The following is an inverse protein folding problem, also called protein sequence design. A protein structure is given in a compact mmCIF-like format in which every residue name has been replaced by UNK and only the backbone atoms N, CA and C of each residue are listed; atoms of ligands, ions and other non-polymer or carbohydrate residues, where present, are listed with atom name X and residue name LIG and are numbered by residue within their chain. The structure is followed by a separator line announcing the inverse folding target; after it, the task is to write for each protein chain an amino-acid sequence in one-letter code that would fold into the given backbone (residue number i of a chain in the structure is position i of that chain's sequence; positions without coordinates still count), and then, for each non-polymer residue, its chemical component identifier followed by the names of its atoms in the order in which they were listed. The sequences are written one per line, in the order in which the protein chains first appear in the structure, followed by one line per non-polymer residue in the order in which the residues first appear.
data_IF_321947348419
#
_entry.id   IF_321947348419
#
_cell.length_a   1.000
_cell.length_b   1.000
_cell.length_c   1.000
_cell.angle_alpha   90.00
_cell.angle_beta   90.00
_cell.angle_gamma   90.00
#
_symmetry.space_group_name_H-M   'P 1'
#
loop_
_entity.id
_entity.type
_entity.pdbx_description
1 polymer ?
#
# COMPACT_ATOMS: atom_id res chain seq x y z
N UNK A 1 9.19 31.07 -9.40
CA UNK A 1 9.41 29.69 -8.06
C UNK A 1 10.92 29.65 -7.85
N UNK A 2 11.05 29.73 -7.11
CA UNK A 2 12.56 29.92 -6.30
C UNK A 2 13.38 28.30 -7.00
N UNK A 3 14.29 28.59 -8.00
CA UNK A 3 15.11 27.45 -8.19
C UNK A 3 16.17 27.20 -7.01
N UNK A 4 15.51 25.20 -6.72
CA UNK A 4 16.32 24.89 -5.74
C UNK A 4 17.44 24.67 -6.27
N UNK A 5 18.76 25.48 -5.39
CA UNK A 5 20.05 24.70 -5.63
C UNK A 5 20.61 23.86 -5.44
N UNK A 6 21.29 23.09 -6.22
CA UNK A 6 21.60 21.54 -6.28
C UNK A 6 23.01 22.12 -5.30
N UNK A 7 23.31 21.02 -4.18
CA UNK A 7 24.50 21.24 -4.19
C UNK A 7 25.33 20.87 -4.20
N UNK A 8 25.52 19.90 -5.73
CA UNK A 8 26.88 19.23 -6.09
C UNK A 8 25.99 19.32 -7.63
N UNK A 9 27.27 19.00 -8.41
CA UNK A 9 27.11 18.18 -9.80
C UNK A 9 27.51 16.82 -9.93
N UNK A 10 27.23 16.18 -11.00
CA UNK A 10 27.95 14.77 -11.07
C UNK A 10 29.49 15.12 -11.82
N UNK A 11 30.11 14.53 -10.96
CA UNK A 11 31.59 14.57 -11.02
C UNK A 11 32.50 15.46 -9.84
N UNK A 12 31.68 15.98 -9.10
CA UNK A 12 32.18 16.66 -8.50
C UNK A 12 32.85 16.00 -6.95
N UNK A 13 34.05 15.74 -6.54
CA UNK A 13 34.33 15.31 -5.15
C UNK A 13 33.55 15.52 -4.46
N UNK A 14 33.58 14.57 -3.25
CA UNK A 14 32.54 14.71 -2.14
C UNK A 14 33.17 15.99 -0.85
N UNK A 15 34.65 16.59 -0.99
CA UNK A 15 34.79 17.25 -0.71
C UNK A 15 34.36 18.60 -0.64
N UNK A 16 33.69 18.68 -2.17
CA UNK A 16 33.46 19.98 -2.70
C UNK A 16 31.97 20.10 -2.54
N UNK A 17 30.85 19.27 -2.03
CA UNK A 17 29.74 19.43 -1.88
C UNK A 17 29.25 20.33 -0.58
N UNK A 18 28.39 21.03 -1.60
CA UNK A 18 27.95 22.81 -0.56
C UNK A 18 26.88 21.86 0.71
N UNK A 19 27.51 22.19 1.74
CA UNK A 19 27.01 21.71 3.40
C UNK A 19 25.63 22.81 3.47
N UNK A 20 24.41 22.77 4.45
CA UNK A 20 24.38 21.06 4.75
C UNK A 20 23.62 20.11 3.33
N UNK A 21 24.44 18.87 3.27
CA UNK A 21 23.87 17.47 2.24
C UNK A 21 23.28 16.63 2.52
N UNK A 22 22.26 16.06 2.49
CA UNK A 22 22.09 14.51 2.67
C UNK A 22 22.77 13.83 1.79
N UNK A 23 23.82 12.90 1.72
CA UNK A 23 24.97 11.84 0.93
C UNK A 23 23.66 10.40 1.28
N UNK A 24 24.12 9.67 0.07
CA UNK A 24 23.42 8.59 0.14
C UNK A 24 25.18 7.65 -0.95
N UNK A 25 25.62 6.53 0.23
CA UNK A 25 26.58 6.10 -0.16
C UNK A 25 26.18 4.81 -1.46
N UNK A 26 26.15 5.03 -3.16
CA UNK A 26 25.52 4.22 -3.97
C UNK A 26 25.43 2.40 -3.39
N UNK A 27 26.94 2.44 -3.66
CA UNK A 27 27.78 1.10 -3.19
C UNK A 27 26.69 0.27 -2.22
N UNK A 28 26.33 0.95 -0.83
CA UNK A 28 25.74 0.27 0.31
C UNK A 28 24.51 0.30 0.05
N UNK A 29 23.75 1.31 -1.10
CA UNK A 29 22.30 1.28 -1.20
C UNK A 29 22.19 -0.02 -2.21
N UNK A 30 23.15 -0.25 -2.69
CA UNK A 30 22.76 -1.28 -3.62
C UNK A 30 22.39 -2.47 -3.04
N UNK A 31 23.86 -2.67 -2.49
CA UNK A 31 23.86 -3.85 -1.37
C UNK A 31 22.83 -4.18 -0.52
N UNK A 32 22.44 -3.37 -0.15
CA UNK A 32 21.09 -3.12 0.90
C UNK A 32 19.65 -3.64 0.09
N UNK A 33 19.61 -3.09 -1.19
CA UNK A 33 18.67 -3.52 -1.73
C UNK A 33 18.53 -5.27 -2.67
N UNK A 34 19.94 -5.30 -2.79
CA UNK A 34 20.19 -6.80 -3.39
C UNK A 34 20.06 -8.04 -2.18
N UNK A 35 20.50 -7.30 -0.85
CA UNK A 35 20.32 -8.53 0.14
C UNK A 35 19.18 -8.37 0.38
N UNK A 36 18.25 -7.41 0.75
CA UNK A 36 16.96 -7.54 1.14
C UNK A 36 16.29 -8.79 0.41
N UNK A 37 16.31 -8.43 -1.10
CA UNK A 37 15.68 -9.04 -1.98
C UNK A 37 16.02 -10.77 -2.07
N UNK A 38 17.14 -10.97 -1.79
CA UNK A 38 17.78 -12.19 -1.94
C UNK A 38 17.41 -12.83 -0.84
N UNK A 39 17.39 -12.29 0.68
CA UNK A 39 16.99 -13.10 2.20
C UNK A 39 15.32 -13.23 1.64
N UNK A 40 14.70 -12.58 1.33
CA UNK A 40 12.99 -12.60 0.95
C UNK A 40 12.96 -13.45 -0.18
N UNK A 41 13.43 -13.92 -0.84
CA UNK A 41 13.35 -15.22 -2.43
C UNK A 41 14.01 -15.94 -1.79
N UNK A 42 15.32 -15.89 -0.34
CA UNK A 42 15.46 -17.71 -0.33
C UNK A 42 14.71 -18.04 0.63
N UNK A 43 14.22 -17.17 1.87
CA UNK A 43 14.21 -17.79 3.03
C UNK A 43 12.02 -17.95 3.24
N UNK A 44 11.63 -17.10 1.78
CA UNK A 44 10.18 -16.86 2.09
C UNK A 44 9.96 -16.87 0.37
N UNK A 45 10.13 -18.21 -0.41
CA UNK A 45 9.30 -18.16 -1.75
C UNK A 45 7.95 -18.19 -1.50
N UNK A 46 7.64 -17.05 -2.57
CA UNK A 46 6.14 -16.80 -3.45
C UNK A 46 5.80 -15.29 -2.22
N UNK A 47 6.42 -15.14 -1.34
CA UNK A 47 6.32 -13.58 -0.77
C UNK A 47 6.77 -12.58 -1.74
N UNK A 48 5.94 -11.79 -2.32
CA UNK A 48 6.02 -10.89 -2.95
C UNK A 48 6.80 -9.28 -2.28
N UNK A 49 8.00 -9.07 -2.77
CA UNK A 49 8.33 -7.63 -2.24
C UNK A 49 8.01 -5.95 -2.17
N UNK A 50 7.55 -5.43 -1.62
CA UNK A 50 6.87 -4.21 -2.28
C UNK A 50 7.41 -3.02 -0.90
N UNK A 51 8.54 -2.18 -1.19
CA UNK A 51 9.21 -1.65 -0.15
C UNK A 51 8.49 -0.16 0.14
N UNK A 52 8.38 0.73 1.20
CA UNK A 52 8.01 1.63 1.36
C UNK A 52 8.86 2.87 1.05
N UNK A 53 8.20 3.54 -0.18
CA UNK A 53 9.33 4.82 -0.01
C UNK A 53 8.99 6.19 0.54
N UNK A 54 8.28 6.03 1.53
CA UNK A 54 8.00 7.26 2.79
C UNK A 54 9.29 7.52 3.35
N UNK A 55 10.31 6.47 3.36
CA UNK A 55 11.96 6.68 3.89
C UNK A 55 12.95 7.43 2.76
N UNK A 56 12.22 7.40 1.64
CA UNK A 56 13.64 8.00 0.81
C UNK A 56 12.63 9.25 -0.26
N UNK A 57 11.68 9.05 -0.51
CA UNK A 57 10.61 9.74 -1.21
C UNK A 57 11.45 9.76 -2.77
N UNK A 58 11.73 9.34 -3.58
CA UNK A 58 13.19 8.59 -4.54
C UNK A 58 12.25 7.85 -5.40
N UNK A 59 11.84 8.46 -6.45
CA UNK A 59 11.58 7.26 -7.78
C UNK A 59 12.23 6.52 -8.21
N UNK A 60 14.22 7.68 -8.52
CA UNK A 60 14.93 6.75 -8.98
C UNK A 60 15.66 5.17 -7.94
N UNK A 61 15.36 5.69 -6.42
CA UNK A 61 15.52 4.76 -6.15
C UNK A 61 14.71 3.67 -5.91
N UNK A 62 13.12 4.06 -5.67
CA UNK A 62 12.11 2.73 -6.19
C UNK A 62 12.08 2.13 -7.31
N UNK A 63 12.93 2.84 -8.42
CA UNK A 63 12.95 1.79 -9.60
C UNK A 63 14.05 0.78 -9.68
N UNK A 64 15.43 1.41 -8.44
CA UNK A 64 16.43 0.31 -8.54
C UNK A 64 15.82 -1.03 -8.07
N UNK A 65 14.64 -0.73 -6.29
CA UNK A 65 13.96 -1.50 -5.85
C UNK A 65 13.25 -2.51 -6.96
N UNK A 66 12.43 -1.76 -7.85
CA UNK A 66 11.74 -2.69 -8.82
C UNK A 66 12.89 -3.59 -9.34
N UNK A 67 13.75 -2.86 -10.13
CA UNK A 67 14.16 -3.88 -11.17
C UNK A 67 15.38 -5.09 -10.52
N UNK A 68 15.38 -4.96 -9.12
CA UNK A 68 15.84 -5.96 -8.26
C UNK A 68 14.90 -7.08 -7.84
N UNK A 69 14.05 -6.37 -8.36
CA UNK A 69 12.58 -7.64 -8.30
C UNK A 69 11.73 -7.57 -7.47
N UNK A 70 11.48 -5.94 -6.89
CA UNK A 70 10.17 -5.38 -5.75
C UNK A 70 9.10 -5.59 -6.83
N UNK A 71 7.75 -6.06 -6.46
CA UNK A 71 6.51 -6.26 -7.27
C UNK A 71 6.06 -4.27 -7.31
N UNK A 72 6.74 -3.78 -6.91
CA UNK A 72 6.32 -2.43 -6.99
C UNK A 72 6.59 -1.27 -5.40
N UNK A 73 5.87 -0.17 -4.97
CA UNK A 73 6.17 0.81 -3.87
C UNK A 73 5.19 0.65 -2.76
N UNK A 74 5.16 1.04 -1.69
CA UNK A 74 4.15 1.80 -0.77
C UNK A 74 4.37 3.19 -0.51
N UNK A 75 3.55 4.12 -0.80
CA UNK A 75 3.46 5.26 -0.83
C UNK A 75 2.31 5.66 0.78
N UNK A 76 2.92 6.86 1.32
CA UNK A 76 1.81 7.07 2.75
C UNK A 76 0.92 8.28 1.78
N UNK A 77 1.25 8.87 1.15
CA UNK A 77 0.09 9.99 0.51
C UNK A 77 0.16 10.30 -1.28
N UNK A 78 -1.03 10.83 -1.41
CA UNK A 78 -1.09 10.59 -3.01
C UNK A 78 -0.58 11.38 -3.75
N UNK A 79 0.36 12.73 -2.69
CA UNK A 79 1.38 13.00 -3.86
C UNK A 79 3.16 13.07 -3.98
N UNK A 80 3.23 11.33 -2.96
CA UNK A 80 4.24 10.54 -3.05
C UNK A 80 3.95 9.36 -4.27
N UNK A 81 2.80 9.33 -4.19
CA UNK A 81 2.01 7.91 -5.31
C UNK A 81 2.13 8.70 -6.80
N UNK A 82 2.15 9.92 -6.79
CA UNK A 82 1.95 10.87 -8.07
C UNK A 82 3.46 11.05 -8.43
N UNK A 83 4.53 11.54 -7.80
CA UNK A 83 5.63 11.33 -7.88
C UNK A 83 6.39 10.29 -8.31
N UNK A 84 5.65 9.28 -7.99
CA UNK A 84 6.43 7.97 -8.53
C UNK A 84 5.90 7.70 -9.51
N UNK A 85 4.45 7.66 -10.15
CA UNK A 85 3.96 7.30 -10.93
C UNK A 85 4.31 8.20 -11.96
N UNK A 86 5.04 9.27 -12.27
CA UNK A 86 5.18 10.34 -13.18
C UNK A 86 6.43 9.88 -13.49
N UNK A 87 7.23 9.49 -12.54
CA UNK A 87 8.89 8.92 -13.15
C UNK A 87 8.64 7.23 -13.61
N UNK A 88 7.57 6.56 -13.59
CA UNK A 88 7.53 5.38 -14.34
C UNK A 88 7.46 4.27 -13.07
N UNK A 89 6.91 4.21 -11.91
CA UNK A 89 6.85 3.62 -10.90
C UNK A 89 5.61 2.84 -11.27
N UNK A 90 5.18 1.62 -12.02
CA UNK A 90 3.49 1.17 -12.49
C UNK A 90 2.50 0.57 -11.26
N UNK A 91 3.07 0.28 -10.19
CA UNK A 91 2.62 -0.41 -9.24
C UNK A 91 2.73 0.48 -7.86
N UNK A 92 2.18 0.71 -7.16
CA UNK A 92 1.91 1.82 -6.21
C UNK A 92 0.89 1.18 -5.65
N UNK A 93 1.15 1.22 -4.06
CA UNK A 93 0.17 1.17 -2.75
C UNK A 93 0.43 2.05 -2.19
N UNK A 94 -0.90 2.62 -2.05
CA UNK A 94 -1.52 3.96 -0.41
C UNK A 94 -1.81 2.95 0.61
N UNK A 95 -0.56 2.92 1.37
CA UNK A 95 -0.74 2.14 2.92
C UNK A 95 -0.90 2.86 3.82
N UNK A 96 -2.62 3.89 3.78
CA UNK A 96 -3.19 4.61 4.60
C UNK A 96 -4.29 4.81 4.08
N UNK A 97 -5.25 5.34 4.75
CA UNK A 97 -6.19 5.72 4.45
C UNK A 97 -6.77 7.18 3.99
N UNK A 98 -8.18 7.53 2.62
CA UNK A 98 -7.75 8.70 2.15
C UNK A 98 -9.08 8.69 1.73
N UNK A 99 -9.74 9.74 2.79
CA UNK A 99 -10.93 10.20 3.07
C UNK A 99 -11.81 11.44 2.04
N UNK A 100 -10.52 12.30 1.40
CA UNK A 100 -11.14 13.14 0.77
C UNK A 100 -11.63 12.71 -0.40
N UNK A 101 -12.73 13.12 -1.16
CA UNK A 101 -12.99 13.14 -2.81
C UNK A 101 -11.93 13.61 -3.68
N UNK A 102 -10.92 15.05 -3.28
CA UNK A 102 -10.39 15.26 -4.43
C UNK A 102 -9.04 14.29 -4.21
N UNK A 103 -8.51 14.05 -3.32
CA UNK A 103 -7.79 12.95 -2.84
C UNK A 103 -7.73 11.82 -3.90
N UNK A 104 -9.16 11.44 -3.94
CA UNK A 104 -9.60 10.26 -4.44
C UNK A 104 -9.62 10.03 -5.85
N UNK A 105 -10.26 11.14 -6.48
CA UNK A 105 -10.22 11.74 -7.90
C UNK A 105 -8.91 11.94 -8.41
N UNK A 106 -7.58 12.18 -7.62
CA UNK A 106 -5.76 12.24 -7.91
C UNK A 106 -5.55 11.03 -8.21
N UNK A 107 -5.84 10.25 -6.71
CA UNK A 107 -5.67 8.62 -7.12
C UNK A 107 -6.11 7.90 -8.61
N UNK A 108 -7.09 8.15 -8.72
CA UNK A 108 -7.96 7.83 -9.87
C UNK A 108 -7.73 7.90 -10.95
N UNK A 109 -7.19 9.13 -11.41
CA UNK A 109 -6.62 9.73 -12.33
C UNK A 109 -4.95 8.79 -12.63
N UNK A 110 -4.23 8.64 -11.55
CA UNK A 110 -3.06 7.77 -11.45
C UNK A 110 -3.24 6.42 -11.90
N UNK A 111 -4.82 5.66 -11.37
CA UNK A 111 -5.25 3.88 -11.81
C UNK A 111 -5.56 4.19 -13.42
N UNK A 112 -5.37 5.17 -14.42
CA UNK A 112 -5.53 5.23 -15.62
C UNK A 112 -3.93 4.97 -16.24
N UNK A 113 -2.65 5.12 -15.46
CA UNK A 113 -1.51 4.54 -16.24
C UNK A 113 -1.19 3.60 -15.63
N UNK A 114 -1.09 3.27 -14.13
CA UNK A 114 -0.64 3.17 -13.44
C UNK A 114 -1.34 1.67 -12.42
N UNK A 115 -1.01 0.48 -11.96
CA UNK A 115 -1.62 -0.19 -11.25
C UNK A 115 -1.56 0.28 -9.62
N UNK A 116 -2.81 0.91 -9.20
CA UNK A 116 -2.94 1.54 -7.82
C UNK A 116 -3.76 0.64 -6.98
N UNK A 117 -3.24 0.52 -5.72
CA UNK A 117 -4.03 0.13 -4.35
C UNK A 117 -4.16 1.22 -3.52
N UNK A 118 -5.18 1.12 -2.47
CA UNK A 118 -5.49 1.63 -1.11
C UNK A 118 -5.80 0.84 -0.57
N UNK A 119 -5.15 1.30 0.57
CA UNK A 119 -5.63 0.88 2.11
C UNK A 119 -7.18 1.33 2.75
N UNK A 120 -7.90 0.28 2.82
CA UNK A 120 -9.26 1.16 3.55
C UNK A 120 -9.73 0.36 5.11
N UNK A 121 -10.26 1.12 5.71
CA UNK A 121 -10.41 1.13 7.38
C UNK A 121 -12.14 0.68 7.82
N UNK A 122 -12.83 1.09 7.12
CA UNK A 122 -14.09 1.79 6.54
C UNK A 122 -14.88 1.54 5.86
N UNK A 123 -16.05 1.13 6.17
CA UNK A 123 -17.41 0.85 4.77
C UNK A 123 -18.04 2.17 4.50
N UNK A 124 -17.31 3.32 5.01
CA UNK A 124 -17.84 4.84 4.35
C UNK A 124 -16.62 5.18 3.49
N UNK A 125 -15.42 4.60 3.73
CA UNK A 125 -14.18 5.30 3.22
C UNK A 125 -14.17 4.49 1.58
N UNK A 126 -14.98 2.81 1.87
CA UNK A 126 -14.67 2.38 0.72
C UNK A 126 -15.92 2.52 -0.40
N UNK A 127 -17.03 3.13 0.25
CA UNK A 127 -18.47 3.52 -0.57
C UNK A 127 -17.35 4.29 -1.58
N UNK A 128 -16.91 5.81 -1.15
CA UNK A 128 -16.29 6.72 -1.45
C UNK A 128 -15.38 6.48 -2.66
N UNK A 129 -14.40 5.64 -2.37
CA UNK A 129 -13.52 5.00 -3.39
C UNK A 129 -14.29 4.43 -4.03
N UNK A 130 -15.47 3.47 -4.51
CA UNK A 130 -15.96 2.64 -5.40
C UNK A 130 -16.75 3.88 -6.04
N UNK A 131 -17.87 5.05 -5.41
CA UNK A 131 -18.02 6.20 -5.86
C UNK A 131 -17.53 6.63 -7.18
N UNK A 132 -15.61 6.96 -6.77
CA UNK A 132 -15.51 8.03 -7.50
C UNK A 132 -14.48 7.08 -8.80
N UNK A 133 -14.65 6.09 -8.22
CA UNK A 133 -13.77 4.65 -9.36
C UNK A 133 -15.06 4.76 -10.41
N UNK A 134 -16.08 4.23 -10.29
CA UNK A 134 -17.35 4.27 -10.76
C UNK A 134 -17.59 5.33 -12.02
N UNK A 135 -17.31 6.70 -11.25
CA UNK A 135 -17.56 7.89 -12.12
C UNK A 135 -16.77 8.44 -12.73
N UNK A 136 -15.43 7.67 -12.49
CA UNK A 136 -13.84 7.51 -13.25
C UNK A 136 -13.32 6.89 -14.53
N UNK A 137 -14.41 5.89 -14.45
CA UNK A 137 -14.04 4.52 -14.92
C UNK A 137 -12.74 3.85 -15.26
N UNK A 138 -12.09 3.66 -13.69
CA UNK A 138 -11.31 3.23 -13.03
C UNK A 138 -11.04 1.97 -12.14
N UNK A 139 -10.22 1.50 -12.26
CA UNK A 139 -9.77 0.52 -10.87
C UNK A 139 -8.80 0.80 -10.40
N UNK A 140 -9.70 0.59 -8.58
CA UNK A 140 -8.82 0.78 -7.61
C UNK A 140 -8.61 -0.63 -6.68
N UNK A 141 -7.50 -0.71 -6.64
CA UNK A 141 -7.25 -2.17 -6.09
C UNK A 141 -7.79 -2.07 -4.39
N UNK A 142 -8.35 -2.51 -3.39
CA UNK A 142 -8.45 -2.54 -2.39
C UNK A 142 -7.68 -3.25 -1.56
N UNK A 143 -7.32 -2.86 -0.19
CA UNK A 143 -6.78 -3.42 0.98
C UNK A 143 -7.78 -2.89 2.21
N UNK A 144 -7.81 -3.76 2.60
CA UNK A 144 -8.34 -3.75 4.01
C UNK A 144 -7.24 -3.99 4.89
N UNK A 145 -7.24 -2.49 6.13
CA UNK A 145 -6.34 -2.28 7.42
C UNK A 145 -6.74 -3.42 8.32
N UNK A 146 -6.47 -4.15 8.84
CA UNK A 146 -6.36 -4.53 9.85
C UNK A 146 -5.59 -4.55 10.94
N UNK A 147 -6.25 -4.31 12.11
CA UNK A 147 -5.86 -3.70 13.50
C UNK A 147 -5.42 -4.95 14.34
N UNK A 148 -4.20 -4.99 15.16
CA UNK A 148 -3.38 -6.45 15.34
C UNK A 148 -2.70 -6.44 16.02
N UNK A 149 -2.94 -5.25 17.31
CA UNK A 149 -2.57 -4.96 18.29
C UNK A 149 -0.80 -4.17 17.67
N UNK A 150 -1.39 -2.74 18.48
CA UNK A 150 -0.93 -1.53 18.01
C UNK A 150 -1.46 -0.11 17.17
N UNK A 151 -2.39 0.15 18.35
CA UNK A 151 -3.12 1.59 17.99
C UNK A 151 -2.02 2.46 17.54
N UNK A 152 -1.77 2.81 16.53
CA UNK A 152 -1.70 3.73 15.63
C UNK A 152 -2.49 5.18 15.88
N UNK A 153 -4.03 5.22 15.79
CA UNK A 153 -5.19 5.64 16.23
C UNK A 153 -5.39 5.27 17.33
N UNK A 154 -5.57 6.34 18.51
CA UNK A 154 -6.69 5.84 19.38
C UNK A 154 -8.28 6.16 18.92
N UNK A 155 -8.87 5.08 19.69
CA UNK A 155 -10.10 4.74 19.28
C UNK A 155 -10.70 6.34 20.65
N UNK A 156 -11.65 7.04 19.35
CA UNK A 156 -12.10 8.09 20.61
C UNK A 156 -13.03 7.43 21.46
N UNK A 157 -12.91 7.06 22.44
CA UNK A 157 -13.53 7.11 24.01
C UNK A 157 -14.86 6.02 23.89
N UNK A 158 -14.79 4.56 23.59
CA UNK A 158 -16.04 4.22 23.87
C UNK A 158 -15.30 2.39 23.93
N UNK A 159 -15.32 1.98 24.85
CA UNK A 159 -15.22 0.52 24.83
C UNK A 159 -14.45 -0.35 24.02
N UNK A 160 -12.87 -0.68 24.69
CA UNK A 160 -11.94 -1.37 24.06
C UNK A 160 -12.20 -2.93 23.67
N UNK A 161 -13.78 -3.08 23.15
CA UNK A 161 -13.93 -4.69 22.91
C UNK A 161 -15.17 -4.86 21.88
N UNK A 162 -15.36 -3.70 21.23
CA UNK A 162 -16.63 -3.75 20.09
C UNK A 162 -15.85 -3.70 18.42
N UNK A 163 -15.01 -3.65 18.17
CA UNK A 163 -15.06 -4.00 16.50
C UNK A 163 -14.24 -5.37 16.21
N UNK A 164 -15.48 -6.18 16.53
CA UNK A 164 -15.41 -7.07 15.12
C UNK A 164 -14.47 -7.58 14.53
N UNK A 165 -13.90 -9.01 14.65
CA UNK A 165 -13.19 -9.58 14.43
C UNK A 165 -14.23 -10.18 13.06
N UNK A 166 -13.85 -10.31 11.66
CA UNK A 166 -14.65 -11.29 11.00
C UNK A 166 -14.34 -10.07 9.07
N UNK A 167 -13.93 -10.99 8.79
CA UNK A 167 -13.56 -10.37 7.12
C UNK A 167 -14.64 -11.45 6.17
N UNK A 168 -15.82 -10.58 5.71
CA UNK A 168 -16.32 -11.72 4.44
C UNK A 168 -17.01 -10.23 3.74
N UNK A 169 -16.01 -9.58 3.05
CA UNK A 169 -16.18 -8.67 2.17
C UNK A 169 -16.64 -8.61 0.61
N UNK A 170 -17.43 -9.10 -0.03
CA UNK A 170 -18.06 -8.91 -1.10
C UNK A 170 -17.70 -7.34 -1.98
N UNK A 171 -16.32 -7.21 -2.15
CA UNK A 171 -16.28 -6.31 -3.30
C UNK A 171 -15.62 -7.42 -4.58
N UNK A 172 -15.97 -7.19 -5.92
CA UNK A 172 -15.87 -7.57 -7.34
C UNK A 172 -14.46 -8.00 -7.16
N UNK A 173 -13.21 -7.26 -6.50
CA UNK A 173 -11.55 -8.05 -6.62
C UNK A 173 -11.00 -7.21 -5.15
N UNK A 174 -11.48 -7.97 -4.59
CA UNK A 174 -10.74 -7.63 -3.02
C UNK A 174 -9.50 -8.46 -3.51
N UNK A 175 -8.06 -8.02 -3.70
CA UNK A 175 -7.15 -8.92 -4.40
C UNK A 175 -6.27 -9.14 -3.09
N UNK A 176 -5.96 -8.37 -1.95
CA UNK A 176 -5.28 -8.49 -0.81
C UNK A 176 -5.21 -8.25 0.30
N UNK A 177 -5.71 -9.05 1.67
CA UNK A 177 -5.51 -8.28 2.42
C UNK A 177 -4.10 -8.01 3.13
N UNK A 178 -3.70 -6.58 3.56
CA UNK A 178 -2.46 -6.25 3.72
C UNK A 178 -2.38 -6.43 5.43
N UNK A 179 -1.62 -6.67 6.25
CA UNK A 179 -1.19 -6.29 8.04
C UNK A 179 0.12 -5.63 7.89
N UNK A 180 0.11 -4.32 8.48
CA UNK A 180 1.36 -3.53 8.65
C UNK A 180 1.88 -3.86 10.54
N UNK A 181 2.55 -4.23 10.64
CA UNK A 181 3.22 -4.33 11.96
C UNK A 181 4.05 -2.97 12.18
N UNK A 182 3.59 -2.26 12.99
CA UNK A 182 4.43 -1.40 13.04
C UNK A 182 5.32 -1.30 14.49
N UNK A 183 4.75 -1.73 15.93
CA UNK A 183 5.73 -2.48 16.89
C UNK A 183 6.52 -3.56 16.83
N UNK A 184 7.92 -3.40 16.79
CA UNK A 184 8.54 -4.88 17.54
C UNK A 184 8.06 -5.99 18.46
N UNK A 185 6.81 -5.57 18.97
CA UNK A 185 6.41 -6.68 19.75
C UNK A 185 6.13 -7.41 19.02
N UNK A 186 6.60 -9.37 19.13
CA UNK A 186 6.26 -10.31 18.79
C UNK A 186 4.96 -10.55 18.85
N UNK A 187 4.33 -11.01 17.38
CA UNK A 187 2.98 -11.06 16.89
C UNK A 187 2.69 -12.66 16.92
N UNK A 188 1.97 -12.72 17.93
CA UNK A 188 1.66 -13.98 19.03
C UNK A 188 1.21 -14.97 17.30
N UNK A 189 1.37 -16.38 17.23
CA UNK A 189 1.37 -17.49 15.90
C UNK A 189 -0.06 -17.16 15.75
N UNK A 190 -0.35 -16.70 14.29
CA UNK A 190 -1.98 -17.10 13.77
C UNK A 190 -1.36 -18.00 12.95
N UNK A 191 -2.08 -19.52 13.84
CA UNK A 191 -2.40 -20.36 12.90
C UNK A 191 -3.11 -20.28 12.02
N UNK A 192 -3.26 -20.28 10.45
CA UNK A 192 -3.89 -20.23 9.84
C UNK A 192 -4.32 -21.73 9.41
N UNK A 193 -5.58 -21.98 9.68
CA UNK A 193 -6.27 -23.28 9.26
C UNK A 193 -7.57 -22.70 7.69
N UNK A 194 -6.43 -22.23 7.10
CA UNK A 194 -7.97 -21.84 6.09
C UNK A 194 -8.07 -22.96 4.60
N UNK A 195 -9.19 -23.76 4.84
CA UNK A 195 -9.56 -24.88 4.42
C UNK A 195 -9.77 -24.08 2.89
N UNK A 196 -9.18 -24.07 1.56
CA UNK A 196 -9.39 -23.58 0.14
C UNK A 196 -10.67 -24.68 -0.20
N UNK A 197 -12.18 -24.08 0.07
CA UNK A 197 -13.18 -24.89 -1.20
C UNK A 197 -13.08 -23.80 -2.18
N UNK A 198 -13.45 -24.44 -3.34
CA UNK A 198 -13.29 -23.90 -4.60
C UNK A 198 -14.53 -23.25 -4.71
N UNK A 199 -14.61 -21.91 -5.77
CA UNK A 199 -15.60 -21.85 -6.45
C UNK A 199 -15.11 -21.30 -7.59
N UNK A 200 -15.20 -22.34 -8.73
CA UNK A 200 -15.05 -22.14 -10.01
C UNK A 200 -16.87 -21.97 -10.61
N UNK A 201 -16.69 -20.59 -11.12
CA UNK A 201 -17.83 -20.45 -11.41
C UNK A 201 -17.99 -18.54 -12.02
N UNK A 202 -17.83 -18.47 -13.67
CA UNK A 202 -17.96 -17.31 -14.49
C UNK A 202 -19.43 -17.12 -14.15
N UNK A 203 -19.82 -15.77 -13.86
CA UNK A 203 -21.11 -15.20 -13.92
C UNK A 203 -21.02 -14.35 -15.08
N UNK A 204 -22.32 -13.67 -15.94
CA UNK A 204 -22.02 -12.97 -16.83
C UNK A 204 -22.58 -11.16 -16.57
N UNK A 205 -21.97 -11.03 -17.93
CA UNK A 205 -22.27 -9.06 -17.72
C UNK A 205 -23.57 -8.61 -16.97
N UNK A 206 -23.30 -7.90 -16.43
CA UNK A 206 -24.67 -6.52 -16.32
C UNK A 206 -25.49 -7.06 -15.20
N UNK A 207 -25.22 -6.43 -14.22
CA UNK A 207 -26.86 -6.98 -12.95
C UNK A 207 -25.87 -6.26 -11.53
N UNK A 208 -26.62 -5.15 -11.24
CA UNK A 208 -26.08 -3.95 -10.29
C UNK A 208 -26.39 -4.93 -8.75
N UNK A 209 -25.17 -5.32 -8.07
CA UNK A 209 -25.37 -5.73 -6.86
C UNK A 209 -25.82 -4.90 -5.97
N UNK A 210 -27.03 -4.41 -5.13
CA UNK A 210 -27.08 -3.67 -4.04
C UNK A 210 -26.30 -4.15 -3.00
N UNK A 211 -25.61 -3.09 -1.93
CA UNK A 211 -24.81 -3.53 -0.82
C UNK A 211 -25.03 -3.85 0.18
N UNK A 212 -25.72 -4.87 0.53
CA UNK A 212 -26.30 -4.72 2.19
C UNK A 212 -25.29 -4.97 2.82
N UNK A 213 -24.62 -4.32 3.66
CA UNK A 213 -23.60 -4.30 4.74
C UNK A 213 -24.20 -5.04 5.94
N UNK A 214 -23.95 -6.19 6.49
CA UNK A 214 -24.77 -6.21 8.03
C UNK A 214 -23.56 -7.47 8.46
N UNK A 215 -23.21 -6.91 9.80
CA UNK A 215 -21.91 -7.47 9.94
C UNK A 215 -22.49 -8.29 11.65
N UNK A 216 -22.48 -9.72 11.17
CA UNK A 216 -22.97 -10.94 12.54
C UNK A 216 -22.25 -11.73 12.68
N UNK A 217 -21.51 -12.56 13.53
CA UNK A 217 -20.70 -13.41 14.14
C UNK A 217 -21.88 -13.96 14.98
N UNK A 218 -22.12 -15.39 14.76
CA UNK A 218 -22.57 -15.92 15.70
C UNK A 218 -21.30 -16.81 16.14
N UNK A 219 -20.45 -16.16 17.50
CA UNK A 219 -19.79 -17.37 18.24
C UNK A 219 -20.75 -18.08 18.92
N UNK A 220 -20.75 -20.37 18.48
CA UNK A 220 -21.45 -20.83 19.45
C UNK A 220 -20.35 -22.04 19.81
N UNK A 221 -20.58 -22.41 21.27
CA UNK A 221 -20.60 -21.80 22.43
C UNK A 221 -19.76 -21.83 23.26
#
# INVERSE_FOLDING_TARGET
MAQLQKPCRIGDDVSDIETPALLVCLDRLEANIRKMQTTMSQNYPGVAVRPHAKTHKSPGIARLQVREGAVGVCCQTVTEAEAMVERGVNDVFVSNEMVSKSKLRRLGSLAKTAKISLAVDSCENLRDVSDVASDMGVNIDIVVELSVGGFRVKPASGSAAERSSGVKLVVDKVRQVDYICSSSTPCLELESNATTSQVQGRVPSATRLAARCSLKYSLYP
#
